data_IF_892480065407
#
_entry.id   IF_892480065407
#
_cell.length_a   1.000
_cell.length_b   1.000
_cell.length_c   1.000
_cell.angle_alpha   90.00
_cell.angle_beta   90.00
_cell.angle_gamma   90.00
#
_symmetry.space_group_name_H-M   'P 1'
#
loop_
_entity.id
_entity.type
_entity.pdbx_description
1 polymer ?
#
# COMPACT_ATOMS: atom_id res chain seq x y z
N UNK A 1 9.93 0.93 -5.80
CA UNK A 1 9.20 2.07 -5.61
C UNK A 1 10.17 3.41 -6.78
N UNK A 2 9.69 4.41 -6.74
CA UNK A 2 10.04 5.76 -7.62
C UNK A 2 10.97 6.77 -6.77
N UNK A 3 11.57 7.34 -7.45
CA UNK A 3 12.23 8.65 -6.65
C UNK A 3 11.34 9.65 -5.38
N UNK A 4 10.40 9.62 -6.00
CA UNK A 4 9.25 10.43 -5.19
C UNK A 4 9.28 10.03 -3.97
N UNK A 5 8.96 8.64 -3.62
CA UNK A 5 8.60 7.84 -2.78
C UNK A 5 9.61 8.43 -1.32
N UNK A 6 11.18 8.63 -1.93
CA UNK A 6 11.89 9.33 -0.80
C UNK A 6 11.61 10.35 -0.28
N UNK A 7 10.69 10.84 -1.15
CA UNK A 7 10.56 12.52 -0.88
C UNK A 7 9.40 12.86 0.53
N UNK A 8 8.56 11.91 0.79
CA UNK A 8 8.04 11.97 1.59
C UNK A 8 6.44 12.34 1.29
N UNK A 9 5.58 12.86 2.22
CA UNK A 9 4.27 14.00 2.09
C UNK A 9 4.36 15.22 2.74
N UNK A 10 3.04 15.92 2.79
CA UNK A 10 2.93 17.41 2.98
C UNK A 10 2.64 16.96 4.98
N UNK A 11 2.45 15.92 4.98
CA UNK A 11 2.19 15.03 6.49
C UNK A 11 3.28 14.58 7.19
N UNK A 12 3.99 13.89 6.53
CA UNK A 12 5.63 13.32 7.00
C UNK A 12 6.58 13.70 5.83
N UNK A 13 7.31 14.81 5.56
CA UNK A 13 7.99 15.22 4.34
C UNK A 13 9.17 13.77 4.64
N UNK A 14 9.89 13.72 3.42
CA UNK A 14 11.27 12.70 3.37
C UNK A 14 12.38 13.22 3.75
N UNK A 15 13.17 12.74 3.65
CA UNK A 15 14.36 12.97 4.17
C UNK A 15 15.49 13.19 3.67
N UNK A 16 16.91 14.28 3.24
CA UNK A 16 17.55 14.58 2.18
C UNK A 16 17.34 15.35 1.53
N UNK A 17 17.55 15.30 -0.22
CA UNK A 17 17.12 16.00 -0.81
C UNK A 17 16.15 16.01 -2.07
N UNK A 18 15.22 14.53 -1.61
CA UNK A 18 14.56 14.20 -2.58
C UNK A 18 12.88 14.91 -2.07
N UNK A 19 12.50 15.25 -3.65
CA UNK A 19 10.83 15.98 -3.91
C UNK A 19 10.60 15.02 -4.58
N UNK A 20 8.99 15.51 -4.42
CA UNK A 20 7.74 14.82 -5.44
C UNK A 20 7.43 15.51 -7.04
N UNK A 21 7.07 14.75 -7.45
CA UNK A 21 6.65 14.77 -8.88
C UNK A 21 8.02 14.93 -9.55
N UNK A 22 8.85 14.54 -9.27
CA UNK A 22 10.32 14.49 -10.42
C UNK A 22 10.38 13.82 -11.66
N UNK A 23 9.58 14.01 -12.36
CA UNK A 23 8.64 13.94 -14.38
C UNK A 23 9.51 14.54 -15.04
N UNK A 24 10.10 15.54 -14.66
CA UNK A 24 9.76 16.94 -15.54
C UNK A 24 11.61 17.09 -16.81
N UNK A 25 11.98 15.86 -17.19
CA UNK A 25 13.15 15.69 -18.28
C UNK A 25 12.94 14.94 -19.22
N UNK A 26 11.85 14.37 -20.18
CA UNK A 26 12.32 13.36 -21.49
C UNK A 26 13.35 12.56 -21.58
N UNK A 27 13.02 11.38 -21.08
CA UNK A 27 14.17 10.35 -21.41
C UNK A 27 14.50 9.61 -19.91
N UNK A 28 13.69 8.44 -19.67
CA UNK A 28 13.94 7.95 -18.10
C UNK A 28 15.45 7.34 -17.82
N UNK A 29 16.47 7.54 -19.00
CA UNK A 29 17.84 6.82 -19.03
C UNK A 29 18.49 7.58 -17.74
N UNK A 30 18.03 8.96 -17.34
CA UNK A 30 18.98 10.26 -16.70
C UNK A 30 17.86 10.87 -15.61
N UNK A 31 16.92 10.06 -14.89
CA UNK A 31 16.37 10.94 -14.26
C UNK A 31 16.77 11.04 -12.66
N UNK A 32 16.31 11.53 -11.75
CA UNK A 32 16.50 11.36 -10.24
C UNK A 32 18.21 12.20 -9.86
N UNK A 33 18.42 12.03 -9.06
CA UNK A 33 19.49 12.95 -8.53
C UNK A 33 20.63 11.74 -8.67
N UNK A 34 21.76 11.66 -9.27
CA UNK A 34 22.95 11.09 -9.65
C UNK A 34 23.72 9.95 -8.51
N UNK A 35 23.84 10.82 -7.39
CA UNK A 35 24.02 10.36 -6.13
C UNK A 35 23.26 8.87 -5.64
N UNK A 36 21.74 9.33 -5.55
CA UNK A 36 20.87 8.13 -4.85
C UNK A 36 20.47 7.00 -6.26
N UNK A 37 20.99 7.73 -8.03
CA UNK A 37 20.92 6.57 -8.84
C UNK A 37 22.85 5.46 -8.40
N UNK A 38 23.38 6.18 -7.82
CA UNK A 38 24.89 5.31 -7.86
C UNK A 38 24.44 4.37 -6.17
N UNK A 39 23.81 4.69 -5.33
CA UNK A 39 23.18 4.01 -4.57
C UNK A 39 22.52 2.81 -4.70
N UNK A 40 21.19 3.23 -5.30
CA UNK A 40 20.90 2.13 -6.41
C UNK A 40 21.52 1.26 -6.31
N UNK A 41 22.47 1.62 -7.61
CA UNK A 41 23.02 0.80 -8.72
C UNK A 41 23.96 -0.36 -7.66
N UNK A 42 24.64 0.26 -6.44
CA UNK A 42 25.13 -0.53 -5.62
C UNK A 42 24.14 -1.64 -5.35
N UNK A 43 23.04 -1.64 -4.75
CA UNK A 43 22.20 -2.75 -4.18
C UNK A 43 21.77 -3.57 -5.45
N UNK A 44 20.81 -2.97 -6.33
CA UNK A 44 20.30 -3.66 -7.78
C UNK A 44 19.68 -2.65 -8.92
N UNK A 45 20.77 -2.64 -9.91
CA UNK A 45 20.19 -1.99 -11.04
C UNK A 45 19.08 -2.56 -11.62
N UNK A 46 17.91 -1.43 -11.76
CA UNK A 46 16.35 -1.93 -12.63
C UNK A 46 17.01 -2.52 -13.89
N UNK A 47 16.54 -3.10 -14.63
CA UNK A 47 16.71 -3.64 -15.95
C UNK A 47 15.61 -2.96 -17.01
N UNK A 48 16.28 -2.81 -18.50
CA UNK A 48 15.73 -2.35 -19.10
C UNK A 48 13.95 -2.55 -19.17
N UNK A 49 13.95 -3.68 -19.47
CA UNK A 49 11.94 -4.01 -19.33
C UNK A 49 11.64 -3.55 -18.33
N UNK A 50 11.62 -3.64 -17.23
CA UNK A 50 11.34 -3.01 -16.44
C UNK A 50 11.50 -1.67 -16.17
N UNK A 51 12.46 -0.80 -16.29
CA UNK A 51 12.48 0.91 -16.94
C UNK A 51 11.23 1.14 -17.36
N UNK A 52 10.84 0.40 -18.80
CA UNK A 52 9.82 0.46 -19.39
C UNK A 52 8.96 0.16 -19.26
N UNK A 53 8.61 -1.07 -18.31
CA UNK A 53 7.11 -1.03 -18.00
C UNK A 53 6.69 -0.05 -16.44
N UNK A 54 7.84 0.81 -16.22
CA UNK A 54 7.12 1.58 -14.65
C UNK A 54 7.46 2.78 -15.23
N UNK A 55 7.21 3.33 -16.90
CA UNK A 55 7.55 4.69 -17.49
C UNK A 55 6.02 5.09 -16.99
N UNK A 56 6.18 6.39 -16.66
CA UNK A 56 7.02 7.47 -16.50
C UNK A 56 8.41 7.40 -15.03
N UNK A 57 8.00 6.61 -14.34
CA UNK A 57 8.39 6.11 -12.59
C UNK A 57 9.98 6.15 -12.92
N UNK A 58 10.68 7.05 -12.16
CA UNK A 58 12.27 6.76 -12.35
C UNK A 58 12.27 5.87 -10.69
N UNK A 59 12.81 4.45 -11.43
CA UNK A 59 12.86 3.25 -10.17
C UNK A 59 14.33 4.02 -9.18
N UNK A 60 13.63 4.23 -7.67
CA UNK A 60 14.89 3.86 -6.59
C UNK A 60 15.11 2.98 -6.21
N UNK A 61 14.11 1.99 -5.68
CA UNK A 61 14.19 1.08 -5.45
C UNK A 61 13.32 0.09 -6.09
N UNK A 62 14.58 -1.46 -6.83
CA UNK A 62 13.97 -2.57 -7.70
C UNK A 62 13.32 -3.78 -6.79
N UNK A 63 12.63 -3.41 -5.94
CA UNK A 63 11.72 -4.04 -5.05
C UNK A 63 11.15 -5.14 -5.61
N UNK A 64 10.95 -5.26 -6.81
CA UNK A 64 10.31 -6.91 -7.64
C UNK A 64 11.06 -7.44 -7.96
N UNK A 65 12.77 -7.53 -8.27
CA UNK A 65 13.83 -8.11 -8.25
C UNK A 65 15.09 -8.10 -7.17
N UNK A 66 14.59 -7.60 -5.95
CA UNK A 66 15.28 -7.94 -4.71
C UNK A 66 14.65 -8.55 -4.12
N UNK A 67 15.28 -10.12 -4.00
CA UNK A 67 14.95 -11.03 -3.79
C UNK A 67 15.95 -11.67 -2.64
N UNK A 68 16.95 -10.94 -2.19
CA UNK A 68 17.69 -11.20 -1.14
C UNK A 68 17.89 -10.28 0.36
N UNK A 69 18.10 -10.49 1.54
CA UNK A 69 17.82 -12.05 2.23
C UNK A 69 16.19 -13.02 2.04
N UNK A 70 15.50 -11.98 1.22
CA UNK A 70 13.82 -12.55 1.19
C UNK A 70 13.46 -11.60 0.33
N UNK A 71 12.21 -11.59 -0.43
CA UNK A 71 11.44 -10.41 -1.20
C UNK A 71 11.25 -9.12 -0.48
N UNK A 72 11.42 -8.11 -1.07
CA UNK A 72 11.13 -7.30 -0.66
C UNK A 72 10.07 -6.42 -1.41
N UNK A 73 9.02 -7.12 -1.68
CA UNK A 73 7.79 -6.62 -2.31
C UNK A 73 6.69 -7.92 -1.56
N UNK A 74 5.40 -7.96 -1.76
CA UNK A 74 4.47 -8.51 -1.43
C UNK A 74 3.87 -8.92 -2.96
N UNK A 75 3.59 -10.21 -3.37
CA UNK A 75 3.21 -10.83 -4.17
C UNK A 75 1.62 -10.99 -4.06
N UNK A 76 1.09 -11.11 -3.34
CA UNK A 76 -0.07 -12.15 -3.05
C UNK A 76 -1.24 -11.44 -2.66
N UNK A 77 -2.89 -10.67 -3.56
CA UNK A 77 -3.47 -10.44 -3.25
C UNK A 77 -5.17 -11.27 -2.26
N UNK A 78 -5.27 -10.85 -1.54
CA UNK A 78 -6.05 -11.67 -0.97
C UNK A 78 -7.52 -10.27 -1.02
N UNK A 79 -8.79 -11.43 -1.42
CA UNK A 79 -9.77 -10.65 -1.87
C UNK A 79 -11.14 -10.81 -1.33
N UNK A 80 -12.13 -10.19 -0.73
CA UNK A 80 -13.57 -9.99 -0.54
C UNK A 80 -14.14 -10.83 0.40
N UNK A 81 -14.91 -9.64 0.97
CA UNK A 81 -16.19 -10.54 1.68
C UNK A 81 -17.44 -10.06 1.83
N UNK A 82 -18.29 -10.30 1.12
CA UNK A 82 -19.73 -9.67 0.81
C UNK A 82 -20.63 -10.20 2.00
N UNK A 83 -21.40 -9.41 2.19
CA UNK A 83 -22.14 -9.67 3.71
C UNK A 83 -24.07 -8.93 3.40
N UNK A 84 -24.86 -9.64 3.14
CA UNK A 84 -26.37 -9.55 3.30
C UNK A 84 -27.34 -8.73 4.77
N UNK A 85 -27.53 -7.77 4.59
CA UNK A 85 -28.60 -6.88 5.71
C UNK A 85 -29.07 -7.03 5.15
N UNK A 86 -30.34 -7.55 5.91
CA UNK A 86 -32.05 -7.04 6.01
C UNK A 86 -32.34 -6.17 7.04
N UNK A 87 -33.03 -4.79 6.89
CA UNK A 87 -33.74 -4.06 8.16
C UNK A 87 -34.84 -3.82 7.73
N UNK A 88 -35.80 -4.25 8.79
CA UNK A 88 -37.01 -2.97 8.29
C UNK A 88 -37.95 -3.81 6.99
N UNK A 89 -37.30 -5.07 6.29
CA UNK A 89 -38.19 -5.68 5.27
C UNK A 89 -37.48 -5.18 3.77
N UNK A 90 -36.31 -4.25 3.95
CA UNK A 90 -35.30 -3.79 2.87
C UNK A 90 -34.10 -4.35 3.12
N UNK A 91 -34.40 -5.14 1.86
CA UNK A 91 -32.50 -5.52 1.43
C UNK A 91 -31.66 -4.48 1.45
N UNK A 92 -30.48 -4.21 2.05
CA UNK A 92 -29.70 -3.64 1.84
C UNK A 92 -28.11 -4.75 1.50
N UNK A 93 -27.68 -4.56 0.33
CA UNK A 93 -26.31 -5.08 -0.10
C UNK A 93 -25.69 -4.16 0.12
N UNK A 94 -24.40 -4.58 1.05
CA UNK A 94 -23.37 -4.13 1.04
C UNK A 94 -22.15 -5.07 1.09
N UNK A 95 -21.29 -4.56 -0.06
CA UNK A 95 -19.99 -5.21 0.20
C UNK A 95 -18.71 -4.88 -0.36
N UNK A 96 -18.29 -5.60 1.00
CA UNK A 96 -16.87 -4.77 1.14
C UNK A 96 -15.80 -5.50 0.55
N UNK A 97 -14.88 -4.31 -0.37
CA UNK A 97 -13.86 -5.08 -1.25
C UNK A 97 -12.81 -4.54 0.50
N UNK A 98 -11.91 -5.47 0.86
CA UNK A 98 -10.54 -5.45 1.31
C UNK A 98 -9.46 -5.60 0.23
N UNK A 99 -8.44 -4.67 0.55
CA UNK A 99 -7.13 -4.42 -0.42
C UNK A 99 -6.19 -4.29 0.45
N UNK A 100 -4.55 -4.40 -0.02
CA UNK A 100 -3.47 -4.54 1.00
C UNK A 100 -3.26 -3.26 0.66
N UNK A 101 -3.52 -2.20 0.00
CA UNK A 101 -2.71 -0.73 -0.97
C UNK A 101 -3.93 -0.14 -0.08
N UNK A 102 -3.14 1.25 -0.29
CA UNK A 102 -3.84 2.60 -0.03
C UNK A 102 -4.41 3.15 -1.50
N UNK A 103 -5.83 3.04 -1.51
CA UNK A 103 -6.35 3.99 -3.14
C UNK A 103 -6.17 5.46 -2.72
N UNK A 104 -5.95 5.86 -3.83
CA UNK A 104 -6.15 7.67 -4.17
C UNK A 104 -7.57 7.77 -4.23
N UNK A 105 -8.19 8.80 -4.03
CA UNK A 105 -9.74 9.33 -4.02
C UNK A 105 -9.99 8.41 -5.54
N UNK A 106 -9.48 9.04 -6.47
CA UNK A 106 -10.09 8.79 -7.80
C UNK A 106 -9.77 7.41 -8.13
N UNK A 107 -8.70 6.67 -7.58
CA UNK A 107 -8.36 5.05 -8.02
C UNK A 107 -9.94 4.35 -6.96
N UNK A 108 -10.16 4.87 -6.15
CA UNK A 108 -11.17 3.80 -5.20
C UNK A 108 -12.73 4.20 -5.55
N UNK A 109 -12.87 5.74 -6.38
CA UNK A 109 -14.02 5.67 -7.21
C UNK A 109 -14.27 5.01 -8.18
N UNK A 110 -13.13 4.67 -9.00
CA UNK A 110 -13.32 3.95 -10.09
C UNK A 110 -13.49 2.20 -10.31
N UNK A 111 -12.89 1.90 -8.61
CA UNK A 111 -12.91 0.93 -8.18
C UNK A 111 -14.54 1.09 -7.92
N UNK A 112 -15.24 1.48 -6.86
CA UNK A 112 -16.60 1.02 -7.11
C UNK A 112 -17.39 1.13 -7.88
N UNK A 113 -17.29 2.27 -8.66
CA UNK A 113 -18.06 2.18 -9.96
C UNK A 113 -17.74 1.08 -10.63
N UNK A 114 -16.81 0.38 -11.37
CA UNK A 114 -16.33 -0.50 -12.06
C UNK A 114 -17.52 -2.01 -11.45
N UNK A 115 -16.73 -2.04 -10.42
CA UNK A 115 -18.05 -3.52 -9.16
C UNK A 115 -19.04 -3.21 -9.06
N UNK A 116 -19.86 -1.69 -9.02
CA UNK A 116 -20.95 -1.32 -9.17
C UNK A 116 -21.86 -1.59 -10.41
N UNK A 117 -21.04 -1.75 -11.36
CA UNK A 117 -21.53 -1.44 -12.76
C UNK A 117 -21.55 -3.41 -13.04
N UNK A 118 -20.81 -3.84 -12.61
CA UNK A 118 -20.19 -5.22 -13.12
C UNK A 118 -21.54 -6.60 -12.17
N UNK A 119 -21.81 -5.20 -11.18
CA UNK A 119 -22.89 -6.64 -10.27
C UNK A 119 -24.30 -6.06 -10.64
N UNK A 120 -24.43 -4.59 -11.18
CA UNK A 120 -25.81 -4.84 -11.92
C UNK A 120 -25.99 -5.11 -13.12
N UNK A 121 -25.18 -5.43 -13.90
CA UNK A 121 -25.06 -6.24 -15.32
C UNK A 121 -24.83 -7.63 -15.33
N UNK A 122 -24.75 -8.13 -14.11
CA UNK A 122 -24.73 -9.67 -13.44
C UNK A 122 -26.35 -9.82 -13.58
N UNK A 123 -27.34 -9.53 -13.56
CA UNK A 123 -28.65 -9.50 -13.76
C UNK A 123 -29.07 -10.63 -12.87
N UNK A 124 -28.49 -10.97 -11.53
CA UNK A 124 -28.81 -11.37 -10.43
C UNK A 124 -30.26 -10.56 -10.09
N UNK A 125 -31.19 -11.12 -9.52
CA UNK A 125 -32.21 -10.66 -9.22
C UNK A 125 -32.32 -10.18 -7.76
N UNK A 126 -31.68 -11.03 -6.80
CA UNK A 126 -31.37 -11.28 -5.53
C UNK A 126 -30.06 -9.52 -5.61
N UNK A 127 -29.62 -9.29 -6.42
CA UNK A 127 -28.71 -7.98 -6.37
C UNK A 127 -30.07 -6.73 -6.80
N UNK A 128 -31.19 -7.21 -6.93
CA UNK A 128 -32.09 -5.84 -7.58
C UNK A 128 -31.49 -4.37 -7.09
N UNK A 129 -31.68 -4.41 -5.71
CA UNK A 129 -31.14 -3.70 -4.77
C UNK A 129 -30.31 -2.68 -5.05
N UNK A 130 -30.35 -1.10 -4.59
CA UNK A 130 -28.55 -0.34 -4.32
C UNK A 130 -28.30 -1.26 -3.38
N UNK A 131 -26.61 -1.07 -4.07
CA UNK A 131 -25.50 -1.84 -3.57
C UNK A 131 -24.67 -1.22 -3.27
N UNK A 132 -24.50 -0.94 -1.53
CA UNK A 132 -23.42 -0.08 -1.37
C UNK A 132 -21.74 -0.92 -1.48
N UNK A 133 -20.80 -0.17 -1.43
CA UNK A 133 -19.66 -0.78 -1.79
C UNK A 133 -18.52 -0.27 -1.01
N UNK A 134 -18.25 -0.68 -0.28
CA UNK A 134 -17.05 -0.20 0.76
C UNK A 134 -15.95 -0.52 0.60
N UNK A 135 -15.12 0.48 -0.14
CA UNK A 135 -13.39 -0.07 0.09
C UNK A 135 -12.54 -0.16 1.52
N UNK A 136 -11.85 -1.41 1.52
CA UNK A 136 -11.49 -1.35 3.19
C UNK A 136 -10.08 -1.47 2.82
N UNK A 137 -9.28 -0.85 2.82
CA UNK A 137 -7.85 -0.40 2.23
C UNK A 137 -6.76 -0.94 3.38
N UNK A 138 -5.76 -1.17 3.43
CA UNK A 138 -4.78 -1.78 4.59
C UNK A 138 -5.36 -3.13 5.49
N UNK A 139 -6.13 -3.87 4.74
CA UNK A 139 -6.29 -4.98 5.24
C UNK A 139 -5.48 -6.33 4.80
N UNK A 140 -5.60 -6.92 5.84
CA UNK A 140 -4.76 -8.25 5.59
C UNK A 140 -3.00 -8.52 5.20
N UNK A 141 -2.36 -7.02 5.16
CA UNK A 141 -1.29 -6.81 4.99
C UNK A 141 -1.37 -5.29 4.33
N UNK A 142 0.17 -5.23 3.65
CA UNK A 142 0.21 -3.71 3.02
C UNK A 142 1.14 -3.91 1.22
N UNK A 143 0.94 -3.21 0.61
CA UNK A 143 1.52 -3.22 -0.80
C UNK A 143 1.34 -1.81 -1.26
N UNK A 144 1.66 -0.92 -0.34
CA UNK A 144 1.43 0.47 -0.88
C UNK A 144 0.50 1.03 -1.72
N UNK A 145 0.54 2.11 -1.93
CA UNK A 145 -0.63 2.63 -2.78
C UNK A 145 -0.75 2.33 -4.20
N UNK A 146 -1.95 2.42 -4.46
CA UNK A 146 -2.76 2.50 -5.93
C UNK A 146 -3.25 3.87 -6.14
N UNK A 147 -2.83 4.55 -7.42
CA UNK A 147 -2.89 5.42 -7.95
C UNK A 147 -4.03 5.28 -9.36
N UNK A 148 -4.51 6.01 -9.78
CA UNK A 148 -4.99 5.66 -11.22
C UNK A 148 -3.89 6.04 -12.32
N UNK A 149 -4.00 6.03 -13.19
CA UNK A 149 -3.26 6.41 -14.34
C UNK A 149 -2.56 7.66 -14.64
N UNK A 150 -3.62 8.53 -14.70
CA UNK A 150 -3.15 9.83 -14.71
C UNK A 150 -3.02 10.76 -13.43
N UNK A 151 -2.84 10.22 -12.75
CA UNK A 151 -2.02 10.16 -10.71
C UNK A 151 -0.59 9.71 -10.89
N UNK A 152 -0.85 8.45 -11.87
CA UNK A 152 0.06 8.12 -11.87
C UNK A 152 1.45 9.01 -12.62
N UNK A 153 1.64 9.41 -13.16
CA UNK A 153 1.87 10.14 -14.45
C UNK A 153 2.49 11.07 -13.59
N UNK A 154 1.87 11.67 -12.91
CA UNK A 154 2.42 13.08 -12.19
C UNK A 154 3.86 13.17 -11.19
N UNK A 155 3.51 11.60 -10.67
CA UNK A 155 4.62 10.79 -9.95
C UNK A 155 5.48 11.87 -8.25
N UNK A 156 3.69 12.28 -8.17
CA UNK A 156 4.01 12.41 -6.61
C UNK A 156 4.22 10.94 -6.02
N UNK A 157 4.34 11.36 -4.59
CA UNK A 157 4.43 10.47 -3.68
C UNK A 157 3.99 8.50 -3.77
N UNK A 158 2.34 8.88 -3.90
CA UNK A 158 1.67 8.06 -4.30
C UNK A 158 1.66 6.86 -5.69
N UNK A 159 2.07 8.47 -6.42
CA UNK A 159 2.92 7.66 -7.55
C UNK A 159 3.50 6.85 -7.62
N UNK A 160 4.57 7.54 -7.36
CA UNK A 160 5.99 6.95 -7.09
C UNK A 160 5.91 5.46 -6.24
N UNK A 161 5.13 5.07 -4.97
CA UNK A 161 4.47 4.52 -4.18
C UNK A 161 3.64 2.99 -5.16
N UNK A 162 3.53 3.24 -6.38
CA UNK A 162 2.72 2.49 -6.92
C UNK A 162 3.20 1.10 -7.15
N UNK A 163 3.55 0.22 -6.59
CA UNK A 163 4.38 -1.15 -6.80
C UNK A 163 4.24 -1.48 -8.16
N UNK A 164 3.19 -1.76 -8.65
CA UNK A 164 3.28 -2.36 -9.94
C UNK A 164 2.96 -2.03 -11.16
N UNK A 165 3.51 -0.69 -11.05
CA UNK A 165 3.59 0.19 -12.56
C UNK A 165 2.26 0.57 -12.74
N UNK A 166 1.75 1.67 -13.78
CA UNK A 166 0.50 2.45 -14.42
C UNK A 166 -0.77 1.59 -14.79
N UNK A 167 -0.42 0.35 -14.61
CA UNK A 167 -1.98 -0.76 -15.11
C UNK A 167 -1.69 -1.22 -14.58
N UNK A 168 -3.00 -1.57 -13.26
CA UNK A 168 -3.40 -2.77 -12.94
C UNK A 168 -4.05 -3.47 -13.06
N UNK A 169 -3.67 -4.41 -14.16
CA UNK A 169 -5.15 -5.30 -14.85
C UNK A 169 -6.10 -6.28 -13.92
N UNK A 170 -4.81 -6.76 -12.46
CA UNK A 170 -5.97 -7.49 -11.68
C UNK A 170 -7.43 -7.59 -11.46
N UNK A 171 -7.86 -5.70 -11.57
CA UNK A 171 -9.14 -5.56 -10.88
C UNK A 171 -10.23 -5.68 -11.92
N UNK A 172 -9.63 -6.22 -12.79
CA UNK A 172 -10.45 -6.33 -14.42
C UNK A 172 -10.88 -7.91 -14.12
N UNK A 173 -9.85 -8.94 -13.56
CA UNK A 173 -9.77 -10.54 -13.44
C UNK A 173 -10.76 -10.31 -12.13
N UNK A 174 -10.31 -9.35 -11.20
CA UNK A 174 -11.58 -9.55 -9.79
C UNK A 174 -13.14 -9.49 -10.35
N UNK A 175 -13.31 -8.53 -10.85
CA UNK A 175 -14.35 -8.20 -11.28
C UNK A 175 -15.07 -9.29 -11.81
N UNK A 176 -14.50 -10.40 -12.71
CA UNK A 176 -14.99 -11.01 -13.55
C UNK A 176 -15.45 -12.57 -12.53
N UNK A 177 -14.71 -12.51 -11.55
CA UNK A 177 -15.02 -13.38 -10.14
C UNK A 177 -15.85 -13.18 -9.36
N UNK A 178 -16.26 -11.90 -8.99
CA UNK A 178 -16.93 -11.63 -8.25
C UNK A 178 -19.01 -11.87 -9.32
N UNK A 179 -18.61 -12.32 -10.27
CA UNK A 179 -19.99 -12.91 -10.59
C UNK A 179 -20.58 -13.81 -10.00
N UNK A 180 -21.88 -13.34 -9.16
CA UNK A 180 -22.98 -14.59 -8.51
C UNK A 180 -23.21 -15.93 -8.86
N UNK A 181 -23.30 -15.49 -10.17
CA UNK A 181 -23.70 -16.72 -11.12
C UNK A 181 -22.77 -17.68 -11.48
N UNK A 182 -21.02 -17.57 -11.06
CA UNK A 182 -20.26 -17.52 -11.04
C UNK A 182 -19.63 -18.95 -10.52
N UNK A 183 -20.30 -20.64 -10.80
CA UNK A 183 -19.83 -21.68 -9.45
C UNK A 183 -18.59 -21.83 -9.48
N UNK A 184 -17.57 -20.67 -9.85
CA UNK A 184 -15.96 -20.95 -10.43
C UNK A 184 -15.76 -20.40 -9.27
N UNK A 185 -15.07 -21.58 -8.10
CA UNK A 185 -14.11 -21.64 -7.01
C UNK A 185 -12.80 -20.70 -7.71
N UNK A 186 -12.96 -20.21 -6.68
CA UNK A 186 -11.48 -19.36 -7.16
C UNK A 186 -10.20 -19.89 -6.51
N UNK A 187 -9.63 -20.69 -7.39
CA UNK A 187 -8.46 -21.77 -6.34
C UNK A 187 -7.96 -20.55 -5.54
N UNK A 188 -7.43 -20.96 -4.31
CA UNK A 188 -6.33 -20.52 -3.28
C UNK A 188 -5.56 -19.91 -3.81
N UNK A 189 -5.12 -18.72 -3.66
CA UNK A 189 -3.58 -18.43 -4.16
C UNK A 189 -2.34 -19.06 -3.65
N UNK A 190 -1.21 -18.88 -3.62
CA UNK A 190 -0.11 -19.39 -2.73
C UNK A 190 0.23 -18.45 -1.41
N UNK A 191 0.09 -19.63 -0.77
CA UNK A 191 0.66 -19.32 0.91
C UNK A 191 1.32 -18.21 1.09
N UNK A 192 1.07 -17.23 1.62
CA UNK A 192 2.62 -16.27 2.08
C UNK A 192 3.44 -16.79 2.22
N UNK A 193 4.97 -16.37 2.19
CA UNK A 193 5.86 -17.39 2.91
C UNK A 193 6.06 -16.64 4.38
N UNK A 194 6.21 -17.39 5.49
CA UNK A 194 6.77 -17.51 6.88
C UNK A 194 8.06 -16.57 6.81
N UNK A 195 8.56 -15.33 7.32
CA UNK A 195 9.41 -14.87 7.64
C UNK A 195 9.84 -14.82 9.18
N UNK A 196 8.83 -14.93 10.25
CA UNK A 196 9.19 -14.50 11.56
C UNK A 196 11.16 -14.97 11.92
N UNK A 197 11.80 -16.22 11.94
CA UNK A 197 12.82 -16.30 12.09
C UNK A 197 14.22 -15.89 11.18
N UNK A 198 13.44 -14.77 10.24
CA UNK A 198 14.28 -14.44 9.38
C UNK A 198 14.50 -12.82 9.34
N UNK A 199 13.89 -12.08 10.33
CA UNK A 199 14.20 -11.19 10.29
C UNK A 199 15.69 -10.49 11.31
N UNK A 200 15.94 -9.42 10.70
CA UNK A 200 17.24 -9.02 10.88
C UNK A 200 16.67 -7.53 11.53
N UNK A 201 17.83 -7.88 12.47
CA UNK A 201 17.64 -5.90 13.53
C UNK A 201 18.64 -5.68 13.87
N UNK A 202 19.16 -4.56 13.52
CA UNK A 202 20.37 -3.91 13.92
C UNK A 202 20.46 -2.72 15.17
N UNK A 203 19.33 -2.58 15.88
CA UNK A 203 18.60 -2.09 17.29
C UNK A 203 19.69 -2.72 17.72
N UNK A 204 20.20 -1.64 18.76
CA UNK A 204 20.91 -2.46 19.93
C UNK A 204 19.95 -2.57 20.95
N UNK A 205 20.13 -4.24 21.63
CA UNK A 205 19.45 -4.33 22.59
C UNK A 205 19.59 -3.52 24.10
N UNK A 206 18.52 -3.43 24.86
CA UNK A 206 19.04 -2.75 26.15
C UNK A 206 19.70 -3.91 26.62
N UNK A 207 21.19 -3.38 27.24
CA UNK A 207 22.06 -4.32 27.76
C UNK A 207 21.45 -4.03 29.20
N UNK A 208 22.04 -3.03 29.88
CA UNK A 208 21.43 -2.88 31.41
C UNK A 208 20.66 -1.70 31.38
N UNK A 209 19.54 -1.50 32.13
CA UNK A 209 19.17 -0.29 32.82
C UNK A 209 19.68 -0.45 33.98
N UNK A 210 19.84 1.37 34.49
CA UNK A 210 20.68 2.01 35.90
C UNK A 210 19.92 2.70 36.49
N UNK A 211 19.70 3.14 37.74
CA UNK A 211 19.66 4.66 38.56
C UNK A 211 20.74 5.44 38.41
N UNK A 212 20.75 6.57 38.68
CA UNK A 212 21.35 7.39 39.13
C UNK A 212 21.71 6.64 40.64
N UNK A 213 23.37 7.80 40.95
CA UNK A 213 24.17 6.86 41.52
C UNK A 213 23.27 7.36 43.24
N UNK A 214 22.60 6.60 43.66
CA UNK A 214 21.76 6.46 45.30
C UNK A 214 20.50 6.45 44.93
N UNK A 215 20.08 6.51 43.75
CA UNK A 215 18.55 6.24 43.81
C UNK A 215 18.10 5.05 43.35
N UNK A 216 17.06 4.25 43.81
CA UNK A 216 15.99 2.98 43.53
C UNK A 216 15.34 3.33 42.04
N UNK A 217 15.39 1.86 41.72
CA UNK A 217 13.99 2.27 40.80
C UNK A 217 12.36 2.54 40.84
N UNK A 218 12.18 3.56 40.90
CA UNK A 218 10.75 4.20 41.19
C UNK A 218 10.62 5.30 42.36
N UNK A 219 12.17 5.68 41.89
CA UNK A 219 12.70 6.78 42.98
C UNK A 219 11.63 8.15 42.50
N UNK A 220 10.74 8.99 42.97
CA UNK A 220 10.42 10.17 42.05
C UNK A 220 11.16 11.43 42.01
N UNK A 221 11.89 11.55 40.76
CA UNK A 221 12.56 12.32 40.13
C UNK A 221 12.07 13.46 40.30
N UNK A 222 10.84 13.72 40.12
CA UNK A 222 10.15 15.14 39.75
C UNK A 222 8.63 14.70 40.15
N UNK A 223 8.17 15.22 41.86
CA UNK A 223 6.57 15.45 41.77
C UNK A 223 5.65 16.54 41.08
N UNK A 224 4.41 16.31 41.22
CA UNK A 224 3.64 17.05 40.97
C UNK A 224 3.57 18.82 41.92
N UNK A 225 3.07 19.42 40.58
CA UNK A 225 3.22 20.91 41.40
C UNK A 225 1.89 20.81 42.66
N UNK A 226 1.69 21.10 43.83
CA UNK A 226 1.54 21.07 45.16
C UNK A 226 -0.41 21.87 44.59
N UNK A 227 -0.39 22.65 43.83
CA UNK A 227 -1.44 23.38 43.00
C UNK A 227 -2.38 22.96 42.11
N UNK A 228 -1.75 21.64 41.35
CA UNK A 228 -2.82 21.07 40.45
C UNK A 228 -4.38 20.75 40.76
N UNK A 229 -4.76 21.89 40.43
CA UNK A 229 -6.62 21.59 40.64
C UNK A 229 -7.02 20.35 39.76
N UNK A 230 -7.36 19.62 39.54
CA UNK A 230 -8.41 18.91 38.44
C UNK A 230 -9.60 19.43 38.03
N UNK A 231 -9.63 20.26 37.13
CA UNK A 231 -10.69 20.35 36.30
C UNK A 231 -11.67 19.29 35.34
#
# INVERSE_FOLDING_TARGET
MGFAFAAGTTDEPGAFDFTQGDDKSTICINHGNPFWRMVRNVLKPPHRKQMECHYPKPILLDTGEMTKPYEWAVSSLELLSHFEIMTNGVMFNIAFLSFLSEFTTMAGRRLRDAVKRHLKSSGNKEMSGEIHIVIAGLANGYSQYVTTFEEYQAQIYEGASTLFGPHIQEFKKLSKSLNPGSRTVIQPGPQPPDLLDKQVSFLTPVVVDTTHVGDSFGDVISDVPKNLSLK
#
